data_IF_251764744778
#
_entry.id   IF_251764744778
#
_cell.length_a   1.000
_cell.length_b   1.000
_cell.length_c   1.000
_cell.angle_alpha   90.00
_cell.angle_beta   90.00
_cell.angle_gamma   90.00
#
_symmetry.space_group_name_H-M   'P 1'
#
loop_
_entity.id
_entity.type
_entity.pdbx_description
1 polymer ?
#
# COMPACT_ATOMS: atom_id res chain seq x y z
N UNK A 1 -1.32 6.47 -3.19
CA UNK A 1 -1.54 4.80 -4.07
C UNK A 1 -2.50 5.15 -4.98
N UNK A 2 -2.41 4.87 -6.67
CA UNK A 2 -3.59 4.27 -6.93
C UNK A 2 -4.13 2.81 -7.33
N UNK A 3 -4.91 2.79 -7.55
CA UNK A 3 -5.22 1.15 -8.32
C UNK A 3 -4.34 0.49 -9.58
N UNK A 4 -3.88 1.61 -9.93
CA UNK A 4 -3.01 1.44 -11.43
C UNK A 4 -1.44 1.24 -11.06
N UNK A 5 -0.98 1.46 -10.01
CA UNK A 5 0.30 1.05 -8.83
C UNK A 5 -0.16 -0.22 -8.09
N UNK A 6 -1.16 -1.07 -8.04
CA UNK A 6 -1.10 -2.08 -7.15
C UNK A 6 -0.73 -3.53 -7.88
N UNK A 7 -0.79 -3.66 -9.07
CA UNK A 7 0.37 -4.45 -9.56
C UNK A 7 1.53 -4.69 -9.51
N UNK A 8 2.61 -3.43 -9.31
CA UNK A 8 4.33 -3.12 -9.08
C UNK A 8 3.81 -3.23 -7.14
N UNK A 9 2.99 -2.93 -7.04
CA UNK A 9 3.14 -3.20 -5.46
C UNK A 9 2.98 -4.40 -4.69
N UNK A 10 2.35 -5.14 -5.77
CA UNK A 10 1.75 -6.74 -5.26
C UNK A 10 2.82 -7.53 -5.35
N UNK A 11 3.90 -7.03 -6.43
CA UNK A 11 5.33 -7.45 -7.00
C UNK A 11 6.45 -7.44 -6.00
N UNK A 12 6.45 -6.28 -4.96
CA UNK A 12 7.33 -6.08 -4.19
C UNK A 12 7.09 -6.70 -2.50
N UNK A 13 5.93 -6.69 -2.59
CA UNK A 13 4.99 -7.37 -1.45
C UNK A 13 5.10 -8.55 -1.02
N UNK A 14 5.09 -9.66 -2.45
CA UNK A 14 5.51 -10.81 -2.46
C UNK A 14 6.75 -11.10 -1.77
N UNK A 15 7.94 -10.51 -2.30
CA UNK A 15 9.09 -10.65 -1.68
C UNK A 15 9.54 -9.90 -0.85
N UNK A 16 9.09 -8.90 -0.25
CA UNK A 16 9.14 -8.40 0.94
C UNK A 16 8.71 -9.04 2.69
N UNK A 17 7.65 -10.19 2.26
CA UNK A 17 6.77 -9.80 3.62
C UNK A 17 6.45 -12.12 3.26
N UNK A 18 6.74 -12.71 4.23
CA UNK A 18 6.83 -14.16 4.52
C UNK A 18 5.12 -14.52 4.20
N UNK A 19 4.45 -13.29 4.60
CA UNK A 19 3.14 -13.27 4.95
C UNK A 19 2.33 -12.48 4.23
N UNK A 20 2.19 -12.24 2.59
CA UNK A 20 1.65 -10.97 1.89
C UNK A 20 0.41 -10.83 1.96
N UNK A 21 0.25 -9.28 2.24
CA UNK A 21 -1.10 -9.15 1.81
C UNK A 21 -2.07 -9.47 0.94
N UNK A 22 -3.41 -9.86 0.89
CA UNK A 22 -3.86 -9.69 -0.64
C UNK A 22 -4.32 -8.79 -1.36
N UNK A 23 -3.95 -8.83 -2.83
CA UNK A 23 -4.62 -7.88 -3.46
C UNK A 23 -5.86 -6.87 -2.69
N UNK A 24 -7.19 -7.84 -2.57
CA UNK A 24 -8.51 -7.42 -2.18
C UNK A 24 -8.35 -6.67 -0.44
N UNK A 25 -7.58 -6.77 -0.04
CA UNK A 25 -7.20 -6.27 1.08
C UNK A 25 -6.51 -5.03 0.58
N UNK A 26 -5.62 -4.48 -0.34
CA UNK A 26 -5.10 -3.40 -0.75
C UNK A 26 -6.01 -2.84 -1.29
N UNK A 27 -6.74 -3.48 -2.41
CA UNK A 27 -8.13 -2.29 -2.98
C UNK A 27 -9.16 -2.05 -1.79
N UNK A 28 -9.35 -2.53 -0.41
CA UNK A 28 -10.78 -2.08 0.27
C UNK A 28 -9.77 -1.19 1.06
N UNK A 29 -8.57 -1.05 1.73
CA UNK A 29 -7.76 -0.02 2.32
C UNK A 29 -7.65 1.27 1.30
N UNK A 30 -7.43 1.05 -0.23
CA UNK A 30 -7.35 2.40 -1.11
C UNK A 30 -8.62 2.98 -0.86
N UNK A 31 -9.68 1.97 -1.77
CA UNK A 31 -10.77 2.72 -1.99
C UNK A 31 -11.76 2.59 -0.83
N UNK A 32 -12.02 2.10 0.25
CA UNK A 32 -12.98 2.61 0.94
C UNK A 32 -12.60 2.59 2.40
N UNK A 33 -11.07 2.94 2.95
CA UNK A 33 -10.49 3.05 4.15
C UNK A 33 -10.14 4.76 4.43
N UNK A 34 -11.09 5.98 4.47
CA UNK A 34 -10.63 6.88 4.51
C UNK A 34 -9.28 7.01 5.37
N UNK A 35 -9.18 6.12 6.83
CA UNK A 35 -8.33 6.75 7.51
C UNK A 35 -7.15 5.92 7.03
N UNK A 36 -6.91 5.37 5.94
CA UNK A 36 -5.80 4.86 5.13
C UNK A 36 -5.31 5.25 4.61
N UNK A 37 -3.79 6.11 4.36
CA UNK A 37 -2.86 6.35 3.58
C UNK A 37 -2.01 5.57 3.10
N UNK A 38 -1.86 5.40 1.69
CA UNK A 38 -1.09 4.62 1.00
C UNK A 38 -0.40 5.21 -0.20
N UNK A 39 1.09 5.52 0.28
CA UNK A 39 2.40 5.92 -0.58
C UNK A 39 3.13 4.90 -2.01
N UNK A 40 3.22 5.15 -2.65
CA UNK A 40 4.52 4.53 -3.70
C UNK A 40 5.92 5.44 -3.78
N UNK A 41 6.54 4.55 -3.85
CA UNK A 41 7.66 5.30 -4.52
C UNK A 41 8.22 5.15 -5.64
N UNK A 42 8.34 5.93 -6.57
CA UNK A 42 8.40 6.13 -8.22
C UNK A 42 9.89 6.39 -8.74
N UNK A 43 10.65 5.15 -9.39
CA UNK A 43 11.50 5.89 -10.20
C UNK A 43 10.93 5.62 -11.28
N UNK A 44 10.36 7.21 -12.09
CA UNK A 44 9.84 7.39 -13.76
C UNK A 44 8.19 6.59 -13.01
N UNK A 45 8.30 5.82 -14.02
CA UNK A 45 7.07 4.63 -13.84
C UNK A 45 7.08 3.47 -13.16
N UNK A 46 8.33 3.20 -12.63
CA UNK A 46 8.65 1.60 -12.30
C UNK A 46 8.34 2.41 -10.67
N UNK A 47 7.25 1.50 -9.53
CA UNK A 47 6.92 1.54 -8.36
C UNK A 47 8.58 0.60 -7.71
N UNK A 48 9.25 1.13 -6.39
CA UNK A 48 10.25 0.42 -6.27
C UNK A 48 10.43 0.58 -4.61
N UNK A 49 8.67 0.86 -3.84
CA UNK A 49 8.54 1.22 -2.63
C UNK A 49 7.20 1.14 -2.52
N UNK A 50 6.77 0.83 -1.47
CA UNK A 50 4.97 1.54 -0.71
C UNK A 50 5.83 2.05 0.75
N UNK A 51 4.15 2.27 1.03
CA UNK A 51 4.00 2.41 2.67
C UNK A 51 2.90 2.44 3.02
N UNK A 52 2.37 2.37 4.07
CA UNK A 52 0.62 2.63 4.46
C UNK A 52 0.64 3.12 5.73
N UNK A 53 0.29 3.90 6.09
CA UNK A 53 -0.51 4.39 7.43
C UNK A 53 -1.92 4.62 7.46
N UNK A 54 -2.28 3.92 8.45
CA UNK A 54 -3.93 4.10 9.05
C UNK A 54 -3.51 5.57 10.50
N UNK A 55 -4.26 6.10 10.11
CA UNK A 55 -4.10 7.59 10.59
C UNK A 55 -5.87 7.86 11.45
N UNK A 56 -5.45 7.77 12.93
CA UNK A 56 -7.19 7.48 13.85
C UNK A 56 -6.62 8.56 15.19
N UNK A 57 -7.37 9.23 15.23
CA UNK A 57 -6.90 10.73 15.89
C UNK A 57 -6.02 11.20 15.68
N UNK A 58 -5.19 10.97 16.97
CA UNK A 58 -3.82 11.77 17.34
C UNK A 58 -2.51 10.38 16.86
N UNK A 59 -3.03 9.17 16.88
CA UNK A 59 -2.44 7.61 16.11
C UNK A 59 -1.91 7.30 14.67
N UNK A 60 -1.00 6.98 14.66
CA UNK A 60 -0.79 6.51 13.08
C UNK A 60 0.09 5.08 13.85
N UNK A 61 -0.67 4.17 12.87
CA UNK A 61 -0.10 2.55 12.83
C UNK A 61 0.59 2.83 10.80
N UNK A 62 1.74 2.27 10.92
CA UNK A 62 2.47 2.26 9.82
C UNK A 62 2.62 0.83 9.54
N UNK A 63 2.74 0.56 8.21
CA UNK A 63 2.74 -1.09 7.28
C UNK A 63 3.89 -0.63 6.37
#
# INVERSE_FOLDING_TARGET
MSIDDLDQVMDIEAVSFPTPWSRQAYRREIADNSYAHYLVMLAGREVIGYGGMWVVLDEAHVT
#
